data_IF_039576843752
#
_entry.id   IF_039576843752
#
_cell.length_a   1.000
_cell.length_b   1.000
_cell.length_c   1.000
_cell.angle_alpha   90.00
_cell.angle_beta   90.00
_cell.angle_gamma   90.00
#
_symmetry.space_group_name_H-M   'P 1'
#
loop_
_entity.id
_entity.type
_entity.pdbx_description
1 polymer ?
#
# COMPACT_ATOMS: atom_id res chain seq x y z
N UNK A 1 -4.82 18.95 8.72
CA UNK A 1 -4.30 17.94 8.19
C UNK A 1 -5.43 16.70 8.37
N UNK A 2 -5.82 16.37 7.25
CA UNK A 2 -6.88 15.42 7.19
C UNK A 2 -5.49 13.83 7.14
N UNK A 3 -6.39 13.35 8.07
CA UNK A 3 -5.91 12.20 8.43
C UNK A 3 -6.33 10.85 7.20
N UNK A 4 -5.38 10.00 6.55
CA UNK A 4 -5.52 8.93 5.99
C UNK A 4 -6.57 8.02 6.24
N UNK A 5 -7.09 8.13 7.39
CA UNK A 5 -8.47 7.10 7.21
C UNK A 5 -9.68 7.84 6.58
N UNK A 6 -9.42 9.30 6.83
CA UNK A 6 -10.22 10.19 5.91
C UNK A 6 -10.81 9.94 4.25
N UNK A 7 -9.87 9.63 4.00
CA UNK A 7 -8.96 9.67 2.39
C UNK A 7 -9.57 8.44 1.91
N UNK A 8 -8.88 7.26 2.77
CA UNK A 8 -9.51 5.94 2.49
C UNK A 8 -10.82 5.68 2.59
N UNK A 9 -11.25 6.49 3.48
CA UNK A 9 -12.88 6.31 3.21
C UNK A 9 -13.58 6.77 2.19
N UNK A 10 -13.11 7.78 1.75
CA UNK A 10 -13.92 8.49 0.53
C UNK A 10 -13.33 8.37 -0.79
N UNK A 11 -12.50 7.28 -1.03
CA UNK A 11 -12.08 6.83 -2.30
C UNK A 11 -11.77 5.13 -2.25
N UNK A 12 -12.56 4.55 -1.24
CA UNK A 12 -12.99 3.30 -1.33
C UNK A 12 -14.20 2.98 -2.16
N UNK A 13 -13.28 2.05 -3.52
CA UNK A 13 -14.28 1.55 -4.11
C UNK A 13 -15.37 0.57 -3.56
N UNK A 14 -16.47 1.09 -4.03
CA UNK A 14 -18.05 -0.02 -2.74
C UNK A 14 -17.87 -0.87 -3.17
N UNK A 15 -17.65 -2.17 -2.98
CA UNK A 15 -18.12 -3.64 -3.66
C UNK A 15 -18.89 -3.51 -2.55
N UNK A 16 -19.61 -4.82 -3.07
CA UNK A 16 -20.20 -5.99 -2.35
C UNK A 16 -19.80 -6.79 -0.98
N UNK A 17 -18.79 -7.15 -1.51
CA UNK A 17 -18.37 -7.59 -0.40
C UNK A 17 -17.41 -6.74 0.80
N UNK A 18 -17.46 -5.43 0.59
CA UNK A 18 -17.39 -4.76 1.87
C UNK A 18 -18.47 -4.34 2.75
N UNK A 19 -19.67 -4.72 2.59
CA UNK A 19 -21.07 -4.60 3.62
C UNK A 19 -20.68 -6.16 4.15
N UNK A 20 -20.61 -7.12 3.77
CA UNK A 20 -19.76 -8.40 4.26
C UNK A 20 -18.52 -7.84 5.11
N UNK A 21 -18.15 -7.40 5.06
CA UNK A 21 -16.29 -7.25 5.57
C UNK A 21 -16.90 -6.20 6.52
N UNK A 22 -17.85 -5.00 6.63
CA UNK A 22 -18.35 -4.23 7.51
C UNK A 22 -18.94 -4.70 8.46
N UNK A 23 -20.36 -5.90 8.63
CA UNK A 23 -20.86 -6.71 8.88
C UNK A 23 -19.96 -7.48 9.98
N UNK A 24 -19.06 -8.14 9.40
CA UNK A 24 -17.72 -8.68 10.73
C UNK A 24 -17.20 -7.69 11.38
N UNK A 25 -16.76 -7.01 10.85
CA UNK A 25 -16.09 -5.80 11.93
C UNK A 25 -17.49 -5.61 12.81
N UNK A 26 -18.24 -5.42 12.57
CA UNK A 26 -19.57 -4.88 13.82
C UNK A 26 -19.57 -6.36 14.83
N UNK A 27 -19.12 -7.50 14.38
CA UNK A 27 -19.07 -8.65 15.44
C UNK A 27 -17.67 -8.52 16.27
N UNK A 28 -16.63 -7.97 15.64
CA UNK A 28 -15.18 -8.11 16.06
C UNK A 28 -15.18 -6.61 16.43
N UNK A 29 -15.72 -5.93 16.94
CA UNK A 29 -15.98 -4.83 18.23
C UNK A 29 -15.62 -4.74 19.67
N UNK A 30 -15.20 -6.17 19.62
CA UNK A 30 -13.93 -6.60 21.56
C UNK A 30 -12.58 -6.54 20.81
N UNK A 31 -12.22 -5.80 20.07
CA UNK A 31 -11.11 -4.96 19.98
C UNK A 31 -10.44 -3.96 20.89
N UNK A 32 -9.88 -4.20 21.42
CA UNK A 32 -9.93 -2.80 22.69
C UNK A 32 -9.27 -1.61 21.85
N UNK A 33 -9.75 -0.66 22.08
CA UNK A 33 -9.73 0.74 21.60
C UNK A 33 -8.27 1.33 21.25
N UNK A 34 -7.16 0.60 21.45
CA UNK A 34 -5.97 0.79 21.56
C UNK A 34 -5.25 0.97 20.39
N UNK A 35 -6.08 0.25 18.87
CA UNK A 35 -5.16 0.01 17.83
C UNK A 35 -5.10 0.41 16.88
N UNK A 36 -6.27 2.00 16.64
CA UNK A 36 -6.45 3.07 15.87
C UNK A 36 -5.29 4.01 16.18
N UNK A 37 -4.53 4.07 17.95
CA UNK A 37 -3.93 4.66 18.07
C UNK A 37 -2.47 4.29 17.96
N UNK A 38 -1.88 3.07 17.24
CA UNK A 38 -0.94 2.04 17.11
C UNK A 38 -0.38 2.47 15.84
N UNK A 39 -1.27 3.08 14.70
CA UNK A 39 -0.98 3.28 13.34
C UNK A 39 -0.16 4.61 13.38
N UNK A 40 1.05 4.46 13.03
CA UNK A 40 1.93 5.21 12.30
C UNK A 40 1.00 6.43 11.24
N UNK A 41 0.99 8.16 11.93
CA UNK A 41 0.47 8.80 11.10
C UNK A 41 1.03 9.55 9.38
N UNK A 42 0.85 8.83 8.89
CA UNK A 42 1.74 8.55 7.26
C UNK A 42 0.89 10.49 6.44
N UNK A 43 1.77 11.28 7.05
CA UNK A 43 1.21 12.82 6.43
C UNK A 43 1.10 12.84 4.80
N UNK A 44 0.12 13.34 4.50
CA UNK A 44 0.07 13.54 2.81
C UNK A 44 1.35 14.88 2.49
N UNK A 45 1.39 15.15 1.98
CA UNK A 45 2.42 16.06 1.44
C UNK A 45 1.06 17.59 1.18
N UNK A 46 1.60 18.45 1.86
CA UNK A 46 0.20 19.82 2.28
C UNK A 46 0.29 20.29 0.67
N UNK A 47 -0.69 19.80 -0.64
CA UNK A 47 -0.92 20.56 -1.89
C UNK A 47 -1.98 20.11 -2.06
N UNK A 48 -2.81 21.05 -2.66
CA UNK A 48 -4.45 21.08 -2.89
C UNK A 48 -5.04 19.78 -3.53
N UNK A 49 -4.54 19.57 -4.13
CA UNK A 49 -4.71 18.05 -5.35
C UNK A 49 -3.42 16.97 -4.97
N UNK A 50 -3.46 15.91 -3.99
CA UNK A 50 -2.08 15.35 -4.17
C UNK A 50 -2.09 14.35 -4.95
N UNK A 51 -3.44 13.67 -5.63
CA UNK A 51 -2.94 13.16 -6.74
C UNK A 51 -2.84 13.31 -7.77
N UNK A 52 -3.21 14.58 -8.33
CA UNK A 52 -2.94 15.20 -10.04
C UNK A 52 -1.60 15.39 -9.81
N UNK A 53 -0.94 16.10 -8.55
CA UNK A 53 0.30 16.33 -8.81
C UNK A 53 1.43 15.14 -8.49
N UNK A 54 0.87 14.02 -7.97
CA UNK A 54 1.35 12.45 -8.64
C UNK A 54 1.19 12.34 -9.90
N UNK A 55 -0.01 12.11 -10.48
CA UNK A 55 -0.30 12.12 -12.17
C UNK A 55 0.80 12.87 -12.67
N UNK A 56 0.96 14.21 -12.45
CA UNK A 56 1.81 15.15 -13.36
C UNK A 56 2.88 15.03 -13.63
N UNK A 57 3.56 13.98 -11.89
CA UNK A 57 5.01 13.47 -12.23
C UNK A 57 5.36 12.33 -12.14
N UNK A 58 4.29 11.40 -12.65
CA UNK A 58 4.56 9.96 -12.59
C UNK A 58 3.73 9.00 -14.02
N UNK A 59 2.98 9.84 -14.49
CA UNK A 59 2.40 9.52 -15.79
C UNK A 59 2.95 9.40 -17.18
N UNK A 60 3.61 8.73 -17.60
CA UNK A 60 4.17 8.47 -18.89
C UNK A 60 3.34 8.60 -19.70
N UNK A 61 2.36 7.86 -19.60
CA UNK A 61 1.38 7.78 -20.85
C UNK A 61 0.15 9.13 -21.46
N UNK A 62 0.18 10.10 -20.44
CA UNK A 62 0.04 11.50 -20.87
C UNK A 62 0.86 12.86 -20.23
N UNK A 63 1.85 12.40 -20.01
CA UNK A 63 2.89 13.23 -20.20
C UNK A 63 4.40 12.73 -20.43
N UNK A 64 4.75 12.61 -21.60
CA UNK A 64 6.01 11.64 -22.12
C UNK A 64 7.47 12.64 -21.09
N UNK A 65 7.14 13.64 -20.74
CA UNK A 65 8.54 14.43 -19.69
C UNK A 65 8.64 14.36 -18.43
N UNK A 66 7.41 13.45 -18.15
CA UNK A 66 7.34 13.04 -16.52
C UNK A 66 8.46 12.55 -15.93
N UNK A 67 8.52 13.94 -14.62
CA UNK A 67 10.12 12.79 -14.43
C UNK A 67 10.64 11.76 -14.00
N UNK A 68 9.29 11.01 -13.57
CA UNK A 68 9.25 9.63 -13.00
C UNK A 68 8.78 9.01 -13.84
N UNK A 69 9.55 7.63 -14.38
CA UNK A 69 8.85 6.67 -15.03
C UNK A 69 8.42 5.63 -14.47
N UNK A 70 6.71 5.11 -14.08
CA UNK A 70 6.72 4.07 -13.31
C UNK A 70 6.83 2.59 -13.99
N UNK A 71 8.19 1.99 -14.54
CA UNK A 71 8.51 1.03 -15.24
C UNK A 71 8.06 -0.30 -14.86
N UNK A 72 7.77 -0.50 -13.43
CA UNK A 72 7.47 -1.60 -12.54
C UNK A 72 6.37 -1.10 -11.19
N UNK A 73 5.38 -1.66 -11.00
CA UNK A 73 4.67 -1.14 -9.97
C UNK A 73 5.03 -2.69 -8.83
N UNK A 74 6.37 -2.29 -7.92
CA UNK A 74 6.87 -3.56 -7.00
C UNK A 74 6.40 -2.83 -5.55
N UNK A 75 5.50 -3.15 -4.51
CA UNK A 75 6.02 -2.61 -3.32
C UNK A 75 6.03 -3.31 -2.43
N UNK A 76 7.11 -3.06 -1.54
CA UNK A 76 7.44 -3.90 -0.37
C UNK A 76 7.62 -2.50 0.64
N UNK A 77 7.53 -3.20 2.10
CA UNK A 77 7.53 -2.60 3.31
C UNK A 77 8.41 -3.06 4.32
N UNK A 78 8.92 -2.23 5.47
CA UNK A 78 9.04 -3.19 6.78
C UNK A 78 9.79 -1.99 7.75
N UNK A 79 8.92 -2.55 8.76
CA UNK A 79 9.35 -1.70 9.99
C UNK A 79 9.52 -2.36 11.47
N UNK A 80 10.16 -1.87 11.83
CA UNK A 80 10.67 -2.38 13.24
C UNK A 80 9.97 -1.80 14.17
N UNK A 81 9.57 -3.11 15.45
CA UNK A 81 9.13 -2.19 16.46
C UNK A 81 9.42 -3.57 17.76
N UNK A 82 9.32 -3.61 19.11
CA UNK A 82 9.57 -3.79 19.99
C UNK A 82 9.57 -5.88 20.49
N UNK A 83 8.92 -5.62 19.49
CA UNK A 83 8.63 -7.50 19.13
C UNK A 83 8.86 -7.83 17.74
N UNK A 84 10.02 -7.25 17.26
CA UNK A 84 10.93 -7.83 16.20
C UNK A 84 10.49 -6.41 14.81
N UNK A 85 10.46 -7.17 13.57
CA UNK A 85 10.29 -7.08 12.04
C UNK A 85 9.15 -7.92 11.62
N UNK A 86 8.47 -6.75 10.86
CA UNK A 86 7.41 -7.41 10.08
C UNK A 86 7.92 -6.71 8.63
N UNK A 87 7.85 -7.60 7.64
CA UNK A 87 7.70 -7.52 6.50
C UNK A 87 6.72 -8.08 5.54
N UNK A 88 6.40 -7.08 4.80
CA UNK A 88 5.00 -6.74 3.70
C UNK A 88 5.42 -6.47 2.69
N UNK A 89 4.93 -7.44 1.59
CA UNK A 89 5.13 -7.25 -0.19
C UNK A 89 3.90 -7.84 -0.52
N UNK A 90 3.62 -7.42 -2.09
CA UNK A 90 3.12 -7.67 -3.04
C UNK A 90 3.37 -8.77 -3.29
N UNK A 91 2.59 -9.13 -4.48
CA UNK A 91 2.55 -10.40 -5.10
C UNK A 91 2.41 -10.24 -6.52
N UNK A 92 2.03 -9.15 -7.53
CA UNK A 92 2.04 -8.91 -8.70
C UNK A 92 2.96 -8.49 -8.75
N UNK A 93 3.37 -9.23 -10.59
CA UNK A 93 4.78 -8.91 -11.49
C UNK A 93 3.59 -8.55 -12.66
N UNK A 94 4.72 -7.44 -13.25
CA UNK A 94 4.66 -6.95 -14.25
C UNK A 94 5.20 -7.26 -15.22
N UNK A 95 5.16 -7.10 -16.70
CA UNK A 95 5.86 -7.14 -17.72
C UNK A 95 5.43 -5.47 -18.98
N UNK A 96 5.77 -4.53 -18.36
CA UNK A 96 4.73 -3.34 -18.76
C UNK A 96 3.32 -3.12 -18.04
N UNK A 97 2.77 -2.83 -19.21
CA UNK A 97 1.24 -3.07 -19.13
C UNK A 97 0.60 -4.62 -18.84
N UNK A 98 1.03 -5.48 -19.09
CA UNK A 98 0.67 -6.43 -18.82
C UNK A 98 1.16 -7.44 -17.36
N UNK A 99 -0.18 -8.04 -16.90
CA UNK A 99 0.09 -9.03 -15.19
C UNK A 99 0.71 -10.25 -15.84
N UNK A 100 2.36 -10.27 -15.59
CA UNK A 100 2.66 -11.54 -15.81
C UNK A 100 2.59 -12.62 -14.62
N UNK A 101 2.53 -12.14 -13.78
CA UNK A 101 2.24 -13.03 -12.17
C UNK A 101 1.39 -12.58 -11.16
N UNK A 102 0.91 -12.96 -10.56
CA UNK A 102 -0.21 -12.82 -9.50
C UNK A 102 0.05 -13.27 -8.22
N UNK A 103 0.91 -14.16 -8.22
CA UNK A 103 1.27 -15.15 -7.03
C UNK A 103 3.31 -15.10 -7.03
N UNK A 104 3.92 -14.16 -7.48
CA UNK A 104 5.23 -13.98 -7.15
C UNK A 104 5.55 -13.84 -5.72
N UNK A 105 6.44 -14.77 -5.28
CA UNK A 105 7.64 -14.97 -3.96
C UNK A 105 8.32 -13.77 -3.66
N UNK A 106 8.24 -12.09 -3.33
CA UNK A 106 8.93 -11.75 -3.32
C UNK A 106 9.92 -11.01 -1.70
N UNK A 107 9.11 -12.22 -1.27
CA UNK A 107 10.13 -12.45 0.41
C UNK A 107 10.83 -13.61 0.21
N UNK A 108 12.34 -13.14 0.19
CA UNK A 108 13.28 -14.11 -0.19
C UNK A 108 13.95 -14.59 0.99
N UNK A 109 13.95 -15.74 1.46
CA UNK A 109 14.34 -16.54 2.84
C UNK A 109 15.96 -16.71 2.66
N UNK A 110 16.82 -15.83 3.06
CA UNK A 110 18.22 -16.18 2.59
C UNK A 110 18.87 -16.96 3.24
N UNK A 111 18.44 -16.90 4.82
CA UNK A 111 18.59 -17.47 5.94
C UNK A 111 17.88 -17.83 6.91
N UNK A 112 18.27 -18.56 7.73
CA UNK A 112 16.86 -18.23 8.87
C UNK A 112 16.88 -16.75 10.31
N UNK A 113 17.48 -16.28 9.94
CA UNK A 113 17.98 -14.90 10.55
C UNK A 113 17.50 -14.03 9.38
N UNK A 114 17.62 -13.71 8.18
CA UNK A 114 17.81 -12.67 7.05
C UNK A 114 17.09 -13.05 6.14
N UNK A 115 15.90 -11.90 5.99
CA UNK A 115 15.38 -11.86 4.79
C UNK A 115 15.08 -10.40 3.98
N UNK A 116 15.05 -10.87 2.47
CA UNK A 116 15.32 -10.14 1.49
C UNK A 116 13.86 -9.34 1.09
N UNK A 117 13.88 -8.91 0.43
CA UNK A 117 12.84 -8.60 -0.38
C UNK A 117 12.94 -8.21 -2.08
N UNK A 118 12.29 -8.09 -3.04
CA UNK A 118 12.64 -8.39 -3.87
C UNK A 118 11.82 -6.94 -4.91
N UNK A 119 11.62 -6.07 -5.44
CA UNK A 119 11.78 -4.55 -5.81
C UNK A 119 12.36 -4.09 -7.15
N UNK A 120 12.20 -3.37 -7.75
CA UNK A 120 12.91 -3.58 -9.47
C UNK A 120 11.70 -3.69 -10.47
#
# INVERSE_FOLDING_TARGET
MLSVNNVANRYKFQSSLDAELSQYNSSLSRTPASVDSLSPSITIPPISQPTEFLRAHTDDETNPDCSIKIAHGTTTLAFRFQGGIIVAVDSRATAGNWIASQTVKKVIEINPMLLGTMAG
#
